data_IF_787066489334
#
_entry.id   IF_787066489334
#
_cell.length_a   1.000
_cell.length_b   1.000
_cell.length_c   1.000
_cell.angle_alpha   90.00
_cell.angle_beta   90.00
_cell.angle_gamma   90.00
#
_symmetry.space_group_name_H-M   'P 1'
#
loop_
_entity.id
_entity.type
_entity.pdbx_description
1 polymer ?
#
# COMPACT_ATOMS: atom_id res chain seq x y z
N UNK A 1 -28.37 8.77 17.88
CA UNK A 1 -26.93 8.31 18.01
C UNK A 1 -26.78 6.91 17.31
N UNK A 2 -27.49 6.12 16.76
CA UNK A 2 -26.98 4.57 16.50
C UNK A 2 -26.76 3.83 15.03
N UNK A 3 -25.79 4.95 14.37
CA UNK A 3 -24.78 4.50 13.26
C UNK A 3 -24.18 3.31 14.02
N UNK A 4 -23.45 3.20 14.95
CA UNK A 4 -22.23 2.46 15.17
C UNK A 4 -22.51 1.16 15.64
N UNK A 5 -23.49 0.70 16.27
CA UNK A 5 -24.23 -0.68 16.56
C UNK A 5 -24.68 -1.31 15.42
N UNK A 6 -25.24 -0.16 14.27
CA UNK A 6 -25.65 -1.12 13.63
C UNK A 6 -24.45 -1.58 12.41
N UNK A 7 -23.70 -0.67 11.93
CA UNK A 7 -22.64 -0.89 11.38
C UNK A 7 -21.58 -2.38 11.81
N UNK A 8 -21.45 -2.32 13.31
CA UNK A 8 -21.11 -3.38 13.81
C UNK A 8 -21.88 -4.71 13.49
N UNK A 9 -22.74 -4.97 13.69
CA UNK A 9 -23.95 -5.92 13.34
C UNK A 9 -23.53 -5.98 11.73
N UNK A 10 -24.24 -5.31 10.92
CA UNK A 10 -23.97 -5.63 9.46
C UNK A 10 -22.60 -6.03 9.22
N UNK A 11 -21.19 -5.58 9.77
CA UNK A 11 -20.22 -6.03 9.59
C UNK A 11 -19.74 -7.41 10.09
N UNK A 12 -20.35 -8.23 11.19
CA UNK A 12 -20.56 -9.10 11.69
C UNK A 12 -21.05 -10.15 10.64
N UNK A 13 -22.69 -9.50 10.18
CA UNK A 13 -23.50 -10.75 9.11
C UNK A 13 -22.58 -10.69 8.06
N UNK A 14 -21.66 -9.56 7.62
CA UNK A 14 -21.04 -9.78 6.17
C UNK A 14 -19.85 -11.06 6.74
N UNK A 15 -19.04 -10.86 7.53
CA UNK A 15 -17.87 -11.87 8.11
C UNK A 15 -18.86 -13.39 7.67
N UNK A 16 -19.48 -13.46 9.05
CA UNK A 16 -20.61 -14.81 8.54
C UNK A 16 -20.90 -15.22 7.21
N UNK A 17 -21.30 -14.47 6.06
CA UNK A 17 -21.63 -15.35 5.29
C UNK A 17 -20.33 -15.22 4.94
N UNK A 18 -18.87 -14.66 4.53
CA UNK A 18 -17.74 -15.18 3.72
C UNK A 18 -16.89 -16.27 4.45
N UNK A 19 -17.37 -16.57 5.84
CA UNK A 19 -17.03 -17.67 6.73
C UNK A 19 -17.83 -18.80 6.42
N UNK A 20 -19.08 -18.87 5.61
CA UNK A 20 -20.22 -19.72 4.92
C UNK A 20 -19.47 -20.33 4.28
N UNK A 21 -19.01 -19.66 3.09
CA UNK A 21 -18.47 -19.59 1.95
C UNK A 21 -16.93 -20.40 2.12
N UNK A 22 -16.20 -19.83 2.76
CA UNK A 22 -15.04 -20.14 3.03
C UNK A 22 -14.84 -21.61 3.60
N UNK A 23 -15.67 -22.08 4.49
CA UNK A 23 -16.15 -23.66 4.91
C UNK A 23 -16.23 -23.95 3.93
N UNK A 24 -17.25 -24.10 3.04
CA UNK A 24 -17.40 -24.83 1.98
C UNK A 24 -16.24 -24.85 0.45
N UNK A 25 -15.90 -23.88 0.53
CA UNK A 25 -14.47 -23.66 -0.13
C UNK A 25 -13.50 -24.93 0.46
N UNK A 26 -13.29 -24.68 1.19
CA UNK A 26 -12.42 -25.88 2.71
C UNK A 26 -12.54 -27.05 2.54
N UNK A 27 -13.96 -27.55 2.65
CA UNK A 27 -14.62 -28.49 2.19
C UNK A 27 -14.54 -29.25 0.96
N UNK A 28 -14.57 -28.59 -0.18
CA UNK A 28 -14.55 -28.86 -1.63
C UNK A 28 -12.99 -29.36 -1.69
N UNK A 29 -12.21 -28.68 -1.00
CA UNK A 29 -10.89 -29.02 -1.14
C UNK A 29 -10.34 -30.11 -0.73
N UNK A 30 -10.59 -30.28 0.89
CA UNK A 30 -10.46 -31.63 1.71
C UNK A 30 -11.36 -31.99 2.37
N UNK A 31 -12.36 -33.10 2.24
CA UNK A 31 -13.48 -33.84 3.44
C UNK A 31 -12.67 -33.83 4.56
N UNK A 32 -11.48 -33.59 5.25
CA UNK A 32 -10.93 -33.80 6.42
C UNK A 32 -10.74 -32.31 7.17
N UNK A 33 -10.89 -31.15 6.15
CA UNK A 33 -10.97 -30.12 6.99
C UNK A 33 -12.06 -29.65 7.66
N UNK A 34 -12.00 -29.37 8.67
CA UNK A 34 -12.75 -29.09 9.83
C UNK A 34 -12.88 -27.48 10.19
N UNK A 35 -13.95 -27.08 10.49
CA UNK A 35 -13.69 -25.85 11.99
C UNK A 35 -14.65 -26.10 12.89
N UNK A 36 -13.61 -26.04 14.21
CA UNK A 36 -14.67 -26.18 15.54
C UNK A 36 -14.67 -25.10 16.09
N UNK A 37 -15.75 -24.88 17.15
CA UNK A 37 -15.62 -23.22 17.96
C UNK A 37 -14.27 -23.14 18.91
N UNK A 38 -14.05 -21.88 19.06
CA UNK A 38 -12.79 -21.79 20.02
C UNK A 38 -13.59 -20.13 20.47
N UNK A 39 -13.93 -20.34 21.50
CA UNK A 39 -14.48 -19.14 22.45
C UNK A 39 -15.64 -19.22 22.57
N UNK A 40 -16.25 -17.86 23.25
CA UNK A 40 -17.42 -18.06 23.45
C UNK A 40 -18.77 -18.16 22.32
N UNK A 41 -19.82 -18.29 22.20
CA UNK A 41 -21.35 -18.12 21.35
C UNK A 41 -21.57 -16.58 21.39
N UNK A 42 -21.02 -15.58 20.61
CA UNK A 42 -21.96 -14.09 20.73
C UNK A 42 -22.85 -14.13 20.19
N UNK A 43 -24.25 -13.08 20.53
CA UNK A 43 -25.46 -13.16 20.29
C UNK A 43 -25.57 -12.98 18.51
N UNK A 44 -24.72 -12.36 18.11
CA UNK A 44 -24.86 -12.37 16.84
C UNK A 44 -25.07 -13.33 15.42
N UNK A 45 -24.48 -14.40 16.49
CA UNK A 45 -24.28 -15.88 15.70
C UNK A 45 -25.32 -16.82 16.01
N UNK A 46 -25.76 -16.83 17.53
CA UNK A 46 -26.48 -16.89 18.28
C UNK A 46 -28.27 -16.39 17.23
N UNK A 47 -28.41 -15.64 17.28
CA UNK A 47 -29.60 -14.60 16.28
C UNK A 47 -29.35 -15.73 14.93
N UNK A 48 -28.55 -15.59 14.34
CA UNK A 48 -28.48 -15.53 13.12
C UNK A 48 -28.01 -16.97 12.61
N UNK A 49 -27.39 -17.98 13.03
CA UNK A 49 -27.02 -19.17 12.48
C UNK A 49 -25.43 -19.06 11.46
N UNK A 50 -24.91 -17.45 11.18
CA UNK A 50 -23.97 -17.29 11.01
C UNK A 50 -22.33 -17.92 11.57
N UNK A 51 -21.67 -18.65 11.17
CA UNK A 51 -20.29 -18.90 11.46
C UNK A 51 -19.61 -17.71 11.68
N UNK A 52 -19.81 -16.64 13.01
CA UNK A 52 -19.09 -15.17 13.23
C UNK A 52 -18.39 -15.28 14.15
N UNK A 53 -18.47 -16.44 15.34
CA UNK A 53 -17.61 -16.09 16.18
C UNK A 53 -15.77 -17.04 15.77
N UNK A 54 -15.09 -17.28 16.27
CA UNK A 54 -13.99 -17.65 16.43
C UNK A 54 -14.15 -19.04 16.61
N UNK A 55 -13.40 -19.52 15.26
CA UNK A 55 -13.17 -20.92 15.04
C UNK A 55 -11.79 -21.52 15.09
N UNK A 56 -11.64 -22.74 15.06
CA UNK A 56 -10.35 -23.54 14.82
C UNK A 56 -10.12 -24.23 13.97
N UNK A 57 -9.23 -24.27 12.77
CA UNK A 57 -9.44 -25.02 11.70
C UNK A 57 -8.30 -26.09 11.63
N UNK A 58 -8.98 -27.61 11.90
CA UNK A 58 -7.75 -28.48 11.48
C UNK A 58 -8.32 -29.62 10.88
N UNK A 59 -7.42 -30.76 10.79
CA UNK A 59 -7.93 -31.94 9.96
C UNK A 59 -7.24 -33.28 9.95
N UNK A 60 -6.94 -34.55 10.18
CA UNK A 60 -6.55 -35.69 10.84
C UNK A 60 -5.40 -35.66 10.98
N UNK A 61 -4.47 -34.67 10.20
CA UNK A 61 -3.02 -34.57 10.33
C UNK A 61 -2.50 -33.32 10.74
N UNK A 62 -3.38 -32.52 11.19
CA UNK A 62 -2.76 -31.16 11.87
C UNK A 62 -3.89 -29.96 12.40
N UNK A 63 -3.23 -29.33 13.29
CA UNK A 63 -4.20 -28.25 13.53
C UNK A 63 -3.95 -26.81 13.33
N UNK A 64 -4.18 -26.18 13.14
CA UNK A 64 -4.03 -24.65 12.41
C UNK A 64 -4.80 -23.86 13.57
N UNK A 65 -4.30 -22.64 13.25
CA UNK A 65 -4.60 -21.59 14.20
C UNK A 65 -6.35 -21.10 14.20
N UNK A 66 -6.84 -19.83 15.26
CA UNK A 66 -8.12 -19.58 15.46
C UNK A 66 -8.01 -18.47 15.48
N UNK A 67 -9.30 -18.09 14.83
CA UNK A 67 -9.79 -16.56 14.53
C UNK A 67 -11.56 -16.66 13.89
N UNK A 68 -11.57 -15.49 14.39
CA UNK A 68 -13.37 -15.34 13.60
C UNK A 68 -13.19 -14.95 11.85
N UNK A 69 -11.85 -14.72 11.13
CA UNK A 69 -11.69 -14.62 10.25
C UNK A 69 -11.15 -16.14 9.44
N UNK A 70 -11.94 -16.67 8.87
CA UNK A 70 -11.85 -18.08 8.59
C UNK A 70 -11.61 -18.42 7.60
N UNK A 71 -11.46 -17.21 6.52
CA UNK A 71 -10.52 -17.04 5.40
C UNK A 71 -9.10 -17.01 5.44
N UNK A 72 -9.02 -16.14 6.25
CA UNK A 72 -7.28 -16.23 6.97
C UNK A 72 -6.73 -17.48 7.52
N UNK A 73 -7.32 -17.83 8.32
CA UNK A 73 -7.16 -19.29 9.01
C UNK A 73 -6.25 -20.56 8.37
N UNK A 74 -8.02 -20.93 6.82
CA UNK A 74 -8.03 -21.17 5.84
C UNK A 74 -6.83 -21.63 4.99
N UNK A 75 -6.11 -19.82 4.66
CA UNK A 75 -5.89 -20.30 3.48
C UNK A 75 -4.29 -19.94 4.29
N UNK A 76 -3.97 -19.94 5.93
CA UNK A 76 -2.32 -20.25 6.32
C UNK A 76 -2.41 -21.89 6.75
N UNK A 77 -3.63 -22.53 7.02
CA UNK A 77 -3.33 -24.00 6.96
C UNK A 77 -3.45 -24.66 5.84
N UNK A 78 -4.06 -24.10 4.61
CA UNK A 78 -3.16 -24.32 3.22
C UNK A 78 -1.96 -24.42 2.94
N UNK A 79 -1.70 -24.09 3.35
CA UNK A 79 -0.15 -23.16 2.95
C UNK A 79 0.93 -24.07 3.97
N UNK A 80 0.79 -24.32 5.15
CA UNK A 80 1.48 -24.94 6.16
C UNK A 80 1.33 -26.36 6.10
N UNK A 81 0.29 -26.83 5.67
CA UNK A 81 -0.29 -28.14 5.22
C UNK A 81 -1.10 -28.85 4.55
N UNK A 82 -1.23 -28.16 3.47
CA UNK A 82 -2.43 -28.89 2.19
C UNK A 82 -1.25 -29.34 1.19
N UNK A 83 -0.51 -28.14 1.02
CA UNK A 83 0.35 -28.40 -0.34
C UNK A 83 0.93 -29.84 -0.15
N UNK A 84 0.79 -30.65 -1.30
CA UNK A 84 1.54 -31.94 -0.80
C UNK A 84 1.15 -33.14 -0.03
N UNK A 85 0.04 -32.74 0.45
CA UNK A 85 -0.78 -33.64 1.31
C UNK A 85 -1.27 -34.55 0.46
N UNK A 86 -1.02 -36.23 1.40
CA UNK A 86 -1.06 -37.35 0.50
C UNK A 86 -2.43 -37.86 0.78
N UNK A 87 -3.04 -37.66 2.05
CA UNK A 87 -4.46 -37.98 2.48
C UNK A 87 -5.30 -36.67 2.67
N UNK A 88 -5.01 -35.92 1.44
CA UNK A 88 -6.34 -35.33 1.31
C UNK A 88 -7.12 -35.83 0.53
N UNK A 89 -8.67 -35.91 0.97
CA UNK A 89 -9.84 -36.07 0.04
C UNK A 89 -10.43 -35.12 -0.52
N UNK A 90 -9.94 -34.57 -1.40
CA UNK A 90 -10.51 -33.52 -2.18
C UNK A 90 -12.49 -33.89 -2.71
N UNK A 91 -13.38 -33.47 -3.05
CA UNK A 91 -14.31 -33.57 -3.45
C UNK A 91 -14.58 -33.17 -5.49
N UNK A 92 -13.84 -32.65 -5.83
CA UNK A 92 -13.14 -32.26 -7.10
C UNK A 92 -14.10 -31.01 -7.53
N UNK A 93 -14.90 -30.76 -6.72
CA UNK A 93 -15.71 -29.14 -6.83
C UNK A 93 -14.61 -27.70 -7.32
N UNK A 94 -15.22 -27.32 -8.17
CA UNK A 94 -14.10 -25.92 -8.34
C UNK A 94 -15.33 -24.85 -8.61
N UNK A 95 -14.43 -23.60 -8.29
CA UNK A 95 -13.60 -23.42 -7.02
C UNK A 95 -13.74 -24.27 -5.72
N UNK A 96 -12.39 -24.42 -5.52
CA UNK A 96 -11.98 -24.69 -3.78
C UNK A 96 -10.69 -24.11 -3.61
N UNK A 97 -10.35 -24.06 -2.02
CA UNK A 97 -9.55 -23.19 -1.32
C UNK A 97 -7.98 -23.23 -2.15
N UNK A 98 -7.74 -23.76 -2.66
CA UNK A 98 -6.34 -24.53 -3.15
C UNK A 98 -6.55 -23.34 -4.40
N UNK A 99 -8.14 -23.34 -5.37
CA UNK A 99 -8.34 -22.52 -6.52
C UNK A 99 -8.47 -20.97 -6.15
N UNK A 100 -8.59 -20.80 -4.86
CA UNK A 100 -8.91 -18.87 -5.02
C UNK A 100 -7.50 -18.60 -3.59
N UNK A 101 -6.82 -19.18 -3.07
CA UNK A 101 -5.60 -19.32 -2.33
C UNK A 101 -4.51 -18.85 -3.65
N UNK A 102 -4.25 -20.00 -4.52
CA UNK A 102 -3.10 -20.25 -5.37
C UNK A 102 -3.50 -18.94 -6.34
N UNK A 103 -4.59 -18.41 -6.51
CA UNK A 103 -5.11 -17.19 -7.62
C UNK A 103 -4.82 -15.78 -7.11
N UNK A 104 -4.90 -15.78 -5.90
CA UNK A 104 -4.77 -14.45 -4.97
C UNK A 104 -3.10 -14.44 -4.71
N UNK A 105 -2.15 -15.36 -4.75
CA UNK A 105 -1.12 -15.78 -4.66
C UNK A 105 -0.33 -15.10 -6.12
N UNK A 106 -0.93 -15.63 -7.31
CA UNK A 106 -0.53 -15.17 -8.49
C UNK A 106 -0.75 -13.69 -8.73
N UNK A 107 -1.78 -13.06 -8.43
CA UNK A 107 -2.34 -11.66 -8.66
C UNK A 107 -1.71 -11.31 -7.56
N UNK A 108 -0.83 -11.55 -6.21
CA UNK A 108 -0.05 -10.84 -5.56
C UNK A 108 1.22 -10.72 -6.04
N UNK A 109 1.68 -11.94 -6.26
CA UNK A 109 3.11 -12.15 -7.21
C UNK A 109 3.31 -10.92 -8.39
N UNK A 110 2.06 -11.23 -9.37
CA UNK A 110 2.17 -10.19 -10.55
C UNK A 110 2.33 -8.56 -10.10
N UNK A 111 1.21 -8.24 -9.27
CA UNK A 111 1.41 -6.98 -8.31
C UNK A 111 2.93 -6.49 -7.94
N UNK A 112 3.63 -7.85 -7.10
CA UNK A 112 4.54 -7.24 -6.76
C UNK A 112 5.62 -7.30 -7.92
N UNK A 113 5.57 -7.88 -8.89
CA UNK A 113 6.17 -8.05 -10.10
C UNK A 113 6.33 -6.25 -10.62
N UNK A 114 4.89 -6.25 -11.08
CA UNK A 114 4.78 -4.31 -11.78
C UNK A 114 4.66 -3.44 -10.62
N UNK A 115 5.24 -3.42 -9.43
CA UNK A 115 5.76 -2.74 -8.55
C UNK A 115 7.18 -2.63 -8.53
N UNK A 116 8.15 -3.82 -8.52
CA UNK A 116 9.27 -4.01 -9.25
C UNK A 116 9.85 -3.15 -10.61
N UNK A 117 8.98 -3.30 -11.41
CA UNK A 117 9.44 -2.44 -12.78
C UNK A 117 9.01 -1.27 -12.66
N UNK A 118 8.26 -0.80 -12.05
CA UNK A 118 7.75 0.54 -12.21
C UNK A 118 8.86 1.47 -11.25
N UNK A 119 9.01 0.73 -10.10
CA UNK A 119 10.26 1.55 -9.06
C UNK A 119 11.71 1.19 -9.93
N UNK A 120 12.02 0.09 -10.72
CA UNK A 120 12.99 0.08 -11.45
C UNK A 120 13.29 1.23 -13.04
N UNK A 121 12.14 1.45 -13.90
CA UNK A 121 11.90 2.30 -14.45
C UNK A 121 12.05 3.54 -13.38
N UNK A 122 11.27 3.77 -12.45
CA UNK A 122 12.23 5.24 -12.06
C UNK A 122 13.38 5.39 -10.95
N UNK A 123 14.04 4.43 -10.72
CA UNK A 123 14.92 4.42 -10.19
C UNK A 123 16.00 4.97 -11.89
N UNK A 124 16.25 4.66 -12.56
CA UNK A 124 16.61 4.87 -13.78
C UNK A 124 16.46 6.36 -14.48
N UNK A 125 15.25 6.86 -14.26
CA UNK A 125 15.07 8.22 -14.77
C UNK A 125 15.62 9.13 -13.67
N UNK A 126 15.61 8.87 -12.26
CA UNK A 126 16.04 9.15 -11.27
C UNK A 126 17.74 9.52 -10.93
N UNK A 127 18.12 8.38 -11.67
CA UNK A 127 19.66 8.23 -11.69
C UNK A 127 19.97 9.33 -12.99
N UNK A 128 19.91 9.26 -13.98
CA UNK A 128 19.64 10.16 -15.02
C UNK A 128 19.48 11.53 -13.99
N UNK A 129 18.83 11.81 -13.63
CA UNK A 129 18.62 13.11 -12.81
C UNK A 129 19.64 13.55 -11.26
N UNK A 130 20.21 12.79 -10.79
CA UNK A 130 20.96 12.58 -10.05
C UNK A 130 22.33 13.24 -11.03
N UNK A 131 22.79 12.24 -11.78
CA UNK A 131 24.06 12.67 -12.92
C UNK A 131 23.69 14.53 -13.44
N UNK A 132 22.83 14.47 -13.49
CA UNK A 132 22.42 15.87 -14.10
C UNK A 132 22.50 17.21 -13.22
N UNK A 133 22.87 16.46 -11.92
CA UNK A 133 22.43 17.87 -10.72
C UNK A 133 23.76 17.91 -10.39
N UNK A 134 24.45 16.34 -10.42
CA UNK A 134 26.17 16.15 -10.22
C UNK A 134 27.09 17.39 -10.74
N UNK A 135 26.55 17.56 -12.59
CA UNK A 135 26.94 18.54 -13.45
C UNK A 135 26.91 19.73 -13.51
N UNK A 136 26.04 20.06 -12.63
CA UNK A 136 25.50 21.70 -12.83
C UNK A 136 26.15 21.85 -11.20
N UNK A 137 25.81 21.14 -9.94
CA UNK A 137 26.64 21.57 -9.10
C UNK A 137 28.45 21.44 -9.45
N UNK A 138 28.94 21.16 -10.31
CA UNK A 138 30.72 21.01 -10.77
C UNK A 138 30.56 22.67 -11.19
N UNK A 139 29.93 22.68 -12.08
CA UNK A 139 30.10 24.35 -12.82
C UNK A 139 28.96 25.87 -11.90
N UNK A 140 28.75 25.09 -11.35
CA UNK A 140 27.91 26.06 -10.15
C UNK A 140 28.33 27.06 -9.22
N UNK A 141 28.28 28.62 -9.02
CA UNK A 141 28.24 29.23 -7.51
C UNK A 141 28.04 28.51 -6.42
N UNK A 142 28.87 28.75 -5.04
CA UNK A 142 27.92 28.33 -3.88
C UNK A 142 26.62 28.15 -3.79
N UNK A 143 26.12 29.44 -4.01
CA UNK A 143 24.77 29.48 -3.58
C UNK A 143 24.00 28.70 -4.53
N UNK A 144 24.10 28.56 -6.26
CA UNK A 144 23.38 27.88 -6.77
C UNK A 144 23.88 26.07 -6.46
N UNK A 145 24.99 25.38 -6.19
CA UNK A 145 25.57 24.52 -5.84
C UNK A 145 24.47 24.06 -4.58
N UNK A 146 24.56 24.79 -3.66
CA UNK A 146 23.44 24.30 -1.94
C UNK A 146 21.78 24.22 -2.76
N UNK A 147 21.27 25.24 -3.67
CA UNK A 147 19.74 25.28 -4.15
C UNK A 147 19.63 23.71 -4.61
N UNK A 148 20.89 23.28 -5.98
CA UNK A 148 20.71 22.18 -6.40
C UNK A 148 21.09 20.55 -5.83
N UNK A 149 21.69 21.08 -4.58
CA UNK A 149 21.41 19.99 -3.39
C UNK A 149 20.35 19.18 -2.93
N UNK A 150 19.83 20.95 -2.35
CA UNK A 150 18.71 20.54 -1.75
C UNK A 150 17.23 20.58 -2.27
N UNK A 151 17.36 20.40 -3.65
CA UNK A 151 16.84 19.46 -4.62
C UNK A 151 16.77 18.56 -4.64
N UNK A 152 18.00 17.85 -4.68
CA UNK A 152 18.80 16.52 -4.68
C UNK A 152 17.79 15.38 -3.44
N UNK A 153 18.08 16.58 -2.29
CA UNK A 153 17.30 15.74 -1.17
C UNK A 153 15.70 15.86 -1.18
N UNK A 154 15.11 16.32 -2.05
CA UNK A 154 13.52 16.68 -2.19
C UNK A 154 13.06 16.00 -3.23
N UNK A 155 14.15 15.04 -4.56
CA UNK A 155 14.16 14.46 -5.19
C UNK A 155 14.04 13.01 -4.75
N UNK A 156 13.31 12.44 -3.78
CA UNK A 156 13.64 10.94 -3.03
C UNK A 156 13.92 9.61 -4.22
N UNK A 157 15.02 8.76 -3.76
CA UNK A 157 15.08 8.13 -4.73
C UNK A 157 13.99 6.69 -4.54
N UNK A 158 13.47 6.76 -5.75
CA UNK A 158 12.13 5.45 -5.79
C UNK A 158 12.48 4.34 -5.03
N UNK A 159 11.59 3.94 -4.27
CA UNK A 159 11.66 2.78 -3.44
C UNK A 159 12.51 2.88 -2.28
N UNK A 160 13.17 3.87 -1.61
CA UNK A 160 13.50 4.32 -0.62
C UNK A 160 12.51 5.33 0.28
N UNK A 161 12.50 5.23 1.37
CA UNK A 161 11.49 6.01 1.97
C UNK A 161 12.33 7.30 2.18
N UNK A 162 11.86 8.77 1.86
CA UNK A 162 12.31 9.59 2.17
C UNK A 162 12.05 9.88 3.53
N UNK A 163 13.17 10.91 3.97
CA UNK A 163 13.95 11.53 5.37
C UNK A 163 13.19 12.75 5.55
N UNK A 164 11.77 12.76 5.97
CA UNK A 164 10.74 14.10 6.08
C UNK A 164 11.78 14.85 7.18
N UNK A 165 12.67 15.00 7.93
CA UNK A 165 13.24 15.79 8.46
C UNK A 165 14.07 16.64 7.51
N UNK A 166 14.97 15.86 6.77
CA UNK A 166 15.64 16.19 5.94
C UNK A 166 15.23 17.02 4.79
N UNK A 167 13.89 16.27 4.53
CA UNK A 167 13.01 17.13 3.02
C UNK A 167 12.47 18.56 3.64
N UNK A 168 12.05 18.48 4.92
CA UNK A 168 11.34 19.74 4.98
C UNK A 168 12.69 20.75 5.39
N UNK A 169 13.98 20.42 6.29
CA UNK A 169 15.22 21.44 6.44
C UNK A 169 15.54 21.62 4.92
N UNK A 170 15.66 21.11 3.70
CA UNK A 170 15.96 21.50 2.64
C UNK A 170 14.67 22.72 1.93
N UNK A 171 13.26 21.72 1.75
CA UNK A 171 12.61 22.90 1.40
C UNK A 171 12.58 24.12 2.05
N UNK A 172 12.86 24.30 3.38
CA UNK A 172 12.79 25.44 4.32
C UNK A 172 14.07 26.68 3.94
N UNK A 173 14.90 25.75 3.62
CA UNK A 173 16.19 26.67 2.85
C UNK A 173 16.00 26.84 1.64
N UNK A 174 15.52 25.94 0.70
CA UNK A 174 14.92 26.55 -0.40
C UNK A 174 13.79 27.81 -0.89
N UNK A 175 12.90 27.35 0.05
CA UNK A 175 12.06 28.96 0.32
C UNK A 175 12.81 30.03 0.58
N UNK A 176 14.14 30.18 1.71
CA UNK A 176 14.37 31.29 2.12
C UNK A 176 15.03 31.73 1.33
N UNK A 177 16.53 30.56 0.38
CA UNK A 177 17.04 31.32 -0.99
C UNK A 177 15.89 32.34 -1.58
N UNK A 178 14.95 31.76 -2.32
CA UNK A 178 13.98 32.25 -3.26
C UNK A 178 13.32 33.65 -2.75
N UNK A 179 13.56 34.04 -1.30
CA UNK A 179 13.08 35.19 -0.76
C UNK A 179 13.94 36.12 -0.80
N UNK A 180 15.28 36.04 -0.47
CA UNK A 180 16.24 36.89 -0.31
C UNK A 180 17.23 36.88 -1.91
N UNK A 181 17.00 36.01 -2.72
CA UNK A 181 17.33 35.75 -3.79
C UNK A 181 17.05 35.37 -5.30
N UNK A 182 15.94 35.88 -5.47
CA UNK A 182 14.81 35.29 -6.42
C UNK A 182 15.69 35.45 -7.97
N UNK A 183 16.88 36.17 -7.96
CA UNK A 183 17.23 36.03 -8.96
C UNK A 183 18.34 35.06 -9.33
N UNK A 184 18.57 34.24 -8.04
CA UNK A 184 19.63 33.31 -8.39
C UNK A 184 18.66 32.04 -9.38
N UNK A 185 17.29 31.49 -9.14
CA UNK A 185 16.51 30.74 -9.52
C UNK A 185 16.70 30.88 -11.22
N UNK A 186 17.57 31.17 -11.66
CA UNK A 186 17.61 30.52 -12.97
C UNK A 186 16.76 29.92 -13.86
N UNK A 187 16.54 29.83 -15.13
CA UNK A 187 15.20 29.16 -15.76
C UNK A 187 15.99 27.22 -15.75
N UNK A 188 16.82 26.70 -15.43
CA UNK A 188 17.66 25.74 -15.21
C UNK A 188 17.02 25.50 -13.68
N UNK A 189 17.34 25.70 -12.94
CA UNK A 189 17.46 25.42 -11.42
C UNK A 189 15.40 25.30 -11.81
N UNK A 190 14.38 25.68 -12.47
CA UNK A 190 13.16 25.94 -12.37
C UNK A 190 12.45 24.50 -13.22
N UNK A 191 13.65 24.43 -13.92
CA UNK A 191 13.21 23.24 -14.91
C UNK A 191 13.80 21.88 -14.39
N UNK A 192 14.95 21.75 -13.00
CA UNK A 192 15.15 20.41 -12.66
C UNK A 192 14.03 19.99 -11.95
N UNK A 193 12.91 20.38 -11.31
CA UNK A 193 11.68 19.14 -11.27
C UNK A 193 10.74 19.08 -12.58
N UNK A 194 11.93 18.60 -13.43
CA UNK A 194 10.96 18.21 -14.89
C UNK A 194 10.58 16.76 -15.18
N UNK A 195 9.60 15.96 -14.81
CA UNK A 195 9.27 15.20 -15.72
C UNK A 195 8.84 15.43 -16.86
N UNK A 196 9.63 14.03 -17.31
CA UNK A 196 10.01 14.20 -19.18
C UNK A 196 8.56 14.20 -19.94
N UNK A 197 8.55 15.12 -20.72
CA UNK A 197 7.40 15.47 -21.35
C UNK A 197 6.85 14.35 -22.12
N UNK A 198 6.48 12.78 -22.01
CA UNK A 198 5.69 11.67 -22.49
C UNK A 198 4.57 11.35 -21.86
N UNK A 199 4.36 12.14 -19.90
CA UNK A 199 3.58 11.98 -19.82
C UNK A 199 2.09 13.00 -20.05
N UNK A 200 1.18 12.74 -20.94
CA UNK A 200 0.19 14.18 -21.23
C UNK A 200 -0.72 13.93 -20.26
N UNK A 201 -1.00 13.78 -18.85
CA UNK A 201 -2.52 13.76 -18.26
C UNK A 201 -2.34 14.36 -17.35
N UNK A 202 -1.84 15.61 -17.16
CA UNK A 202 -1.71 16.59 -15.55
C UNK A 202 -0.92 17.79 -15.55
N UNK A 203 -2.00 18.76 -15.80
CA UNK A 203 -2.20 20.02 -16.07
C UNK A 203 -0.62 20.35 -15.15
N UNK A 204 -0.31 21.77 -15.88
CA UNK A 204 0.63 22.23 -15.14
C UNK A 204 0.75 22.62 -13.80
N UNK A 205 1.32 22.99 -12.42
CA UNK A 205 0.99 23.98 -11.15
C UNK A 205 1.57 25.17 -11.83
N UNK A 206 0.77 26.14 -11.65
CA UNK A 206 0.38 27.18 -12.29
C UNK A 206 1.52 28.14 -11.07
N UNK A 207 1.85 29.06 -10.98
CA UNK A 207 2.71 30.04 -10.08
C UNK A 207 1.99 30.32 -9.15
N UNK A 208 0.36 30.77 -9.09
CA UNK A 208 -0.55 31.08 -8.07
C UNK A 208 -0.33 30.31 -6.74
N UNK A 209 0.10 29.26 -6.61
CA UNK A 209 0.09 28.28 -5.29
C UNK A 209 1.16 28.25 -4.39
N UNK A 210 2.32 29.03 -4.66
CA UNK A 210 3.27 29.86 -3.84
C UNK A 210 3.40 31.32 -3.18
N UNK A 211 2.06 31.56 -3.74
CA UNK A 211 2.09 32.92 -3.32
C UNK A 211 0.65 33.01 -2.41
N UNK A 212 0.93 32.74 -0.99
CA UNK A 212 0.52 33.22 0.22
C UNK A 212 -0.60 34.97 0.64
N UNK A 213 -1.74 34.69 1.10
CA UNK A 213 -2.49 35.55 0.93
C UNK A 213 -1.29 37.05 1.38
N UNK A 214 -1.44 38.00 0.31
CA UNK A 214 -1.41 39.30 0.51
C UNK A 214 -2.20 40.33 1.61
N UNK A 215 -1.78 40.81 2.71
CA UNK A 215 -2.50 41.82 3.23
C UNK A 215 -2.57 43.01 2.93
N UNK A 216 -3.55 43.61 2.54
CA UNK A 216 -3.49 44.73 1.93
C UNK A 216 -3.97 45.77 3.52
N UNK A 217 -2.38 46.13 3.73
CA UNK A 217 -3.02 47.72 5.03
C UNK A 217 -3.07 48.78 4.24
N UNK A 218 -4.29 48.79 4.30
CA UNK A 218 -4.85 50.62 4.30
C UNK A 218 -4.93 51.27 5.10
N UNK A 219 -3.83 52.66 5.06
CA UNK A 219 -3.50 53.50 6.02
C UNK A 219 -4.86 54.20 5.91
N UNK A 220 -5.53 54.92 6.79
CA UNK A 220 -6.70 55.84 6.95
C UNK A 220 -6.45 56.50 8.44
#
# INVERSE_FOLDING_TARGET
MSGFGDRMLEDALALGRRNVETIELARRHCLHMTFTEWGGQGMAEAATGLPINSRRVHCIRAQGGASANLDWIASDFYDEHCVGCTDRRATGEVPNLATVVEERKQEAAAAADARRIETAVAASAWSARVERRRAIIATSDPAMAGATADIGVLDAEPGIDADTAATAAALARLMALAERAADAFTATVIRLPGRDAHDQDSGPITTERLAGPRTIARRS
#
